data_IF_441572179811
#
_entry.id   IF_441572179811
#
_cell.length_a   1.000
_cell.length_b   1.000
_cell.length_c   1.000
_cell.angle_alpha   90.00
_cell.angle_beta   90.00
_cell.angle_gamma   90.00
#
_symmetry.space_group_name_H-M   'P 1'
#
loop_
_entity.id
_entity.type
_entity.pdbx_description
1 polymer ?
#
# COMPACT_ATOMS: atom_id res chain seq x y z
N UNK A 1 38.23 23.14 4.60
CA UNK A 1 37.81 22.35 4.84
C UNK A 1 36.89 21.47 3.29
N UNK A 2 37.28 20.50 3.23
CA UNK A 2 36.86 19.92 1.94
C UNK A 2 35.51 19.18 2.37
N UNK A 3 34.57 19.23 1.14
CA UNK A 3 33.36 18.57 1.17
C UNK A 3 33.52 16.76 1.18
N UNK A 4 34.98 16.12 0.52
CA UNK A 4 35.49 15.45 0.73
C UNK A 4 35.73 15.06 2.21
N UNK A 5 36.23 15.50 3.17
CA UNK A 5 36.60 15.62 4.36
C UNK A 5 35.10 15.22 5.44
N UNK A 6 34.42 15.83 4.69
CA UNK A 6 32.76 15.99 5.91
C UNK A 6 31.92 14.98 4.88
N UNK A 7 31.90 14.35 4.18
CA UNK A 7 31.22 13.04 3.80
C UNK A 7 30.98 12.17 4.58
N UNK A 8 32.37 11.69 5.27
CA UNK A 8 32.24 10.74 6.20
C UNK A 8 31.43 11.20 7.85
N UNK A 9 31.68 12.15 8.31
CA UNK A 9 30.74 12.49 9.38
C UNK A 9 29.75 13.19 9.01
N UNK A 10 29.75 13.03 7.85
CA UNK A 10 28.20 14.60 7.57
C UNK A 10 27.43 13.84 6.12
N UNK A 11 27.50 12.39 6.20
CA UNK A 11 26.74 11.45 5.45
C UNK A 11 25.69 12.73 4.52
N UNK A 12 25.36 12.65 3.07
CA UNK A 12 24.00 13.11 2.97
C UNK A 12 22.48 12.44 3.29
N UNK A 13 21.86 12.88 3.43
CA UNK A 13 20.95 12.09 4.06
C UNK A 13 19.35 13.13 3.20
N UNK A 14 19.14 11.69 2.55
CA UNK A 14 17.64 12.51 1.71
C UNK A 14 16.46 11.63 2.84
N UNK A 15 15.71 11.86 2.58
CA UNK A 15 13.82 12.02 3.29
C UNK A 15 12.98 11.91 2.10
N UNK A 16 12.74 10.53 1.93
CA UNK A 16 11.37 10.64 0.91
C UNK A 16 10.06 11.00 1.52
N UNK A 17 9.23 11.53 0.87
CA UNK A 17 8.07 11.61 0.88
C UNK A 17 6.86 10.55 1.41
N UNK A 18 6.17 11.36 2.57
CA UNK A 18 5.21 10.74 3.71
C UNK A 18 3.96 11.21 3.41
N UNK A 19 2.75 10.28 3.52
CA UNK A 19 1.45 10.43 2.99
C UNK A 19 1.17 11.30 4.05
N UNK A 20 -0.27 12.46 3.85
CA UNK A 20 -0.69 12.48 4.82
C UNK A 20 -1.48 11.29 5.67
N UNK A 21 -1.56 11.58 6.69
CA UNK A 21 -1.92 10.37 7.64
C UNK A 21 -3.13 10.91 8.63
N UNK A 22 -4.29 10.16 8.83
CA UNK A 22 -5.73 9.93 9.43
C UNK A 22 -5.02 9.16 11.01
N UNK A 23 -5.21 9.32 11.93
CA UNK A 23 -4.48 8.27 13.38
C UNK A 23 -5.94 8.73 14.37
N UNK A 24 -6.57 7.39 14.46
CA UNK A 24 -7.26 7.45 15.94
C UNK A 24 -8.36 6.35 15.72
N UNK A 25 -9.44 6.42 17.23
CA UNK A 25 -10.84 6.03 16.95
C UNK A 25 -11.39 6.43 15.96
N UNK A 26 -12.24 6.13 14.77
CA UNK A 26 -13.06 6.27 14.09
C UNK A 26 -12.63 7.20 12.53
N UNK A 27 -11.12 7.21 12.79
CA UNK A 27 -10.52 7.70 11.80
C UNK A 27 -10.54 7.05 10.04
N UNK A 28 -11.42 5.69 10.25
CA UNK A 28 -11.86 4.60 8.93
C UNK A 28 -13.28 5.42 8.49
N UNK A 29 -13.81 6.08 9.15
CA UNK A 29 -15.30 7.07 9.19
C UNK A 29 -14.91 8.17 8.41
N UNK A 30 -14.00 8.49 8.27
CA UNK A 30 -13.59 9.74 7.36
C UNK A 30 -13.30 9.58 6.15
N UNK A 31 -13.10 8.01 5.26
CA UNK A 31 -13.11 7.73 4.14
C UNK A 31 -13.48 7.80 3.34
N UNK A 32 -15.22 8.01 3.56
CA UNK A 32 -16.29 8.32 2.25
C UNK A 32 -15.85 10.14 1.98
N UNK A 33 -16.19 10.90 3.20
CA UNK A 33 -15.63 12.06 3.08
C UNK A 33 -14.49 12.61 2.15
N UNK A 34 -13.16 11.62 2.84
CA UNK A 34 -12.21 12.36 2.17
C UNK A 34 -11.78 12.06 0.93
N UNK A 35 -12.27 10.82 0.49
CA UNK A 35 -12.52 10.09 -0.90
C UNK A 35 -13.14 11.06 -1.82
N UNK A 36 -14.11 11.99 -1.39
CA UNK A 36 -15.16 12.67 -2.42
C UNK A 36 -13.72 14.25 -2.35
N UNK A 37 -13.54 14.80 -1.20
CA UNK A 37 -12.60 15.91 -1.45
C UNK A 37 -11.21 15.20 -2.36
N UNK A 38 -11.05 14.02 -2.28
CA UNK A 38 -9.71 13.76 -3.33
C UNK A 38 -10.89 13.76 -5.04
N UNK A 39 -12.08 13.63 -5.15
CA UNK A 39 -12.31 14.03 -6.36
C UNK A 39 -12.40 12.11 -6.74
N UNK A 40 -12.67 11.13 -6.32
CA UNK A 40 -13.19 9.93 -6.26
C UNK A 40 -14.78 9.75 -6.63
N UNK A 41 -14.65 8.77 -7.92
CA UNK A 41 -16.14 8.33 -8.47
C UNK A 41 -16.56 6.81 -8.25
N UNK A 42 -15.36 6.48 -8.70
CA UNK A 42 -15.15 4.30 -8.56
C UNK A 42 -14.10 4.11 -8.59
N UNK A 43 -14.00 3.74 -7.11
CA UNK A 43 -12.54 3.77 -6.86
C UNK A 43 -12.37 1.45 -6.62
N UNK A 44 -11.01 0.91 -7.10
CA UNK A 44 -10.61 -0.16 -6.47
C UNK A 44 -10.61 -0.39 -5.04
N UNK A 45 -10.97 -0.90 -4.41
CA UNK A 45 -11.01 -1.38 -3.11
C UNK A 45 -10.07 -3.07 -2.88
N UNK A 46 -9.42 -2.78 -2.96
CA UNK A 46 -8.33 -3.78 -2.65
C UNK A 46 -8.44 -4.59 -1.04
N UNK A 47 -8.29 -5.68 -1.01
CA UNK A 47 -8.12 -6.39 0.81
C UNK A 47 -7.86 -7.63 0.39
N UNK A 48 -7.08 -8.03 1.55
CA UNK A 48 -6.63 -9.74 1.52
C UNK A 48 -6.49 -9.68 3.84
N UNK A 49 -6.64 -11.38 3.61
CA UNK A 49 -6.52 -11.60 5.03
C UNK A 49 -7.69 -11.19 5.68
N UNK A 50 -9.13 -10.21 5.69
CA UNK A 50 -10.41 -10.25 6.47
C UNK A 50 -11.49 -10.76 6.14
N UNK A 51 -11.66 -12.52 5.36
CA UNK A 51 -12.33 -13.50 4.86
C UNK A 51 -12.76 -13.94 6.45
N UNK A 52 -14.37 -13.19 6.92
CA UNK A 52 -14.80 -13.59 8.00
C UNK A 52 -15.17 -12.94 8.72
N UNK A 53 -14.93 -11.32 8.42
CA UNK A 53 -15.00 -10.11 8.97
C UNK A 53 -16.14 -9.22 7.78
N UNK A 54 -16.83 -8.16 9.20
CA UNK A 54 -17.50 -7.41 7.93
C UNK A 54 -16.70 -6.38 7.67
N UNK A 55 -15.86 -6.43 7.54
CA UNK A 55 -14.70 -4.57 7.76
C UNK A 55 -14.64 -4.83 6.18
N UNK A 56 -14.43 -5.32 4.88
CA UNK A 56 -14.25 -5.08 3.74
C UNK A 56 -16.02 -4.40 3.48
N UNK A 57 -16.98 -5.08 3.40
CA UNK A 57 -18.29 -5.16 3.11
C UNK A 57 -18.84 -3.58 3.75
N UNK A 58 -18.57 -3.03 5.35
CA UNK A 58 -19.12 -2.23 5.73
C UNK A 58 -18.23 -1.17 4.88
N UNK A 59 -16.93 -1.07 4.97
CA UNK A 59 -16.04 -0.18 4.11
C UNK A 59 -16.32 0.32 2.59
N UNK A 60 -16.85 -0.87 1.69
CA UNK A 60 -17.65 -0.65 0.50
C UNK A 60 -19.04 -0.49 0.68
N UNK A 61 -19.66 -0.75 2.04
CA UNK A 61 -21.10 0.59 1.75
C UNK A 61 -20.80 1.65 2.12
N UNK A 62 -20.46 2.15 3.41
CA UNK A 62 -20.00 3.42 3.64
C UNK A 62 -19.31 4.11 2.55
N UNK A 63 -18.40 3.66 1.34
CA UNK A 63 -18.59 4.56 0.15
C UNK A 63 -19.17 4.58 -0.56
N UNK A 64 -19.67 3.81 -0.88
CA UNK A 64 -21.42 4.27 -1.23
C UNK A 64 -22.33 4.59 -0.98
N UNK A 65 -22.47 4.56 0.48
CA UNK A 65 -23.16 5.94 1.20
C UNK A 65 -22.72 6.85 0.78
N UNK A 66 -21.78 7.38 0.59
CA UNK A 66 -20.66 9.05 0.09
C UNK A 66 -21.27 9.30 -1.48
N UNK A 67 -21.75 8.37 -1.82
CA UNK A 67 -22.05 8.24 -3.67
C UNK A 67 -20.86 7.62 -4.76
N UNK A 68 -20.40 6.60 -4.18
CA UNK A 68 -18.91 6.45 -4.91
C UNK A 68 -19.53 4.65 -5.68
N UNK A 69 -19.08 4.41 -6.78
CA UNK A 69 -18.93 3.37 -7.05
C UNK A 69 -17.59 2.34 -6.62
N UNK A 70 -18.23 1.36 -5.82
CA UNK A 70 -16.98 0.30 -5.49
C UNK A 70 -16.82 -0.84 -6.13
N UNK A 71 -15.95 -0.94 -6.70
CA UNK A 71 -15.34 -2.25 -7.28
C UNK A 71 -14.14 -3.20 -6.31
N UNK A 72 -14.74 -4.05 -5.85
CA UNK A 72 -13.97 -4.89 -5.03
C UNK A 72 -12.51 -6.22 -5.54
N UNK A 73 -11.72 -6.25 -4.84
CA UNK A 73 -10.81 -7.10 -5.43
C UNK A 73 -10.20 -7.98 -3.79
N UNK A 74 -10.78 -8.96 -3.27
CA UNK A 74 -10.48 -9.23 -2.23
C UNK A 74 -9.51 -10.70 -2.31
N UNK A 75 -8.65 -11.04 -3.47
CA UNK A 75 -7.91 -12.21 -3.92
C UNK A 75 -6.67 -11.92 -3.57
N UNK A 76 -6.62 -10.71 -3.11
CA UNK A 76 -4.80 -10.61 -2.59
C UNK A 76 -4.54 -11.62 -2.03
N UNK A 77 -3.07 -12.61 -2.15
CA UNK A 77 -2.86 -13.22 -1.09
C UNK A 77 -1.51 -12.86 -0.55
N UNK A 78 -1.34 -13.33 0.89
CA UNK A 78 -0.06 -13.31 1.38
C UNK A 78 1.24 -13.00 0.50
N UNK A 79 2.18 -12.31 0.82
CA UNK A 79 3.67 -12.08 -0.15
C UNK A 79 2.93 -11.91 -1.72
N UNK A 80 2.38 -10.66 -1.81
CA UNK A 80 1.45 -10.10 -3.39
C UNK A 80 2.25 -11.09 -4.02
N UNK A 81 1.71 -12.24 -5.06
CA UNK A 81 2.50 -12.01 -6.35
C UNK A 81 2.04 -11.09 -7.71
N UNK A 82 2.65 -11.08 -8.60
CA UNK A 82 2.80 -10.42 -9.85
C UNK A 82 1.34 -10.55 -10.78
N UNK A 83 0.83 -11.31 -10.45
CA UNK A 83 -0.19 -11.86 -10.66
C UNK A 83 -1.30 -11.50 -10.09
N UNK A 84 -1.64 -10.65 -8.54
CA UNK A 84 -2.23 -10.28 -7.91
C UNK A 84 -2.69 -8.96 -8.15
N UNK A 85 -1.24 -8.42 -8.68
CA UNK A 85 -1.26 -7.08 -9.46
C UNK A 85 -2.10 -6.69 -10.22
N UNK A 86 -1.57 -7.89 -11.44
CA UNK A 86 -1.99 -7.28 -12.50
C UNK A 86 -3.82 -8.06 -12.91
N UNK A 87 -4.09 -8.92 -12.07
CA UNK A 87 -5.70 -8.96 -11.80
C UNK A 87 -6.51 -7.60 -11.20
N UNK A 88 -5.92 -6.74 -10.76
CA UNK A 88 -6.01 -5.54 -10.21
C UNK A 88 -5.99 -4.78 -11.16
N UNK A 89 -5.15 -4.85 -12.04
CA UNK A 89 -4.44 -3.60 -13.24
C UNK A 89 -5.82 -3.70 -13.98
N UNK A 90 -6.06 -4.95 -14.47
CA UNK A 90 -7.11 -5.46 -15.38
C UNK A 90 -8.43 -4.97 -14.70
N UNK A 91 -8.98 -5.20 -13.34
CA UNK A 91 -10.44 -5.01 -13.32
C UNK A 91 -10.66 -3.26 -12.78
N UNK A 92 -9.48 -3.02 -12.55
CA UNK A 92 -9.27 -1.26 -12.77
C UNK A 92 -9.46 -0.78 -13.96
N UNK A 93 -8.95 -1.14 -15.19
CA UNK A 93 -9.54 -0.73 -16.20
C UNK A 93 -10.63 -0.95 -16.96
N UNK A 94 -10.99 -2.66 -16.65
CA UNK A 94 -12.50 -2.86 -17.08
C UNK A 94 -13.56 -2.17 -16.53
N UNK A 95 -13.30 -2.01 -14.92
CA UNK A 95 -14.57 -1.09 -15.10
C UNK A 95 -14.38 0.35 -14.87
N UNK A 96 -13.05 0.71 -15.58
CA UNK A 96 -13.00 2.40 -15.51
C UNK A 96 -12.63 2.88 -13.98
N UNK A 97 -12.57 2.80 -13.41
CA UNK A 97 -12.11 3.28 -11.77
C UNK A 97 -10.76 4.29 -11.55
N UNK A 98 -10.97 5.43 -11.24
CA UNK A 98 -10.61 6.02 -11.51
C UNK A 98 -9.43 6.31 -9.66
N UNK A 99 -9.29 5.75 -9.02
CA UNK A 99 -9.20 5.70 -7.91
C UNK A 99 -8.65 4.10 -7.14
N UNK A 100 -7.84 4.02 -5.85
CA UNK A 100 -7.79 2.99 -4.84
C UNK A 100 -8.52 3.05 -3.85
N UNK A 101 -8.88 1.99 -2.92
CA UNK A 101 -8.98 2.47 -1.36
C UNK A 101 -7.68 0.66 -1.32
N UNK A 102 -6.73 1.09 -0.26
CA UNK A 102 -6.40 -0.86 -0.22
C UNK A 102 -7.09 -0.79 1.39
N UNK A 103 -7.44 -1.93 2.07
CA UNK A 103 -7.95 -2.23 3.32
C UNK A 103 -7.32 -3.62 3.79
N UNK A 104 -6.69 -3.39 4.67
CA UNK A 104 -6.10 -5.15 5.10
C UNK A 104 -4.62 -4.65 5.95
N UNK A 105 -3.67 -5.49 5.80
CA UNK A 105 -2.46 -5.10 6.14
C UNK A 105 -0.94 -5.15 4.98
N UNK A 106 0.22 -5.10 5.01
CA UNK A 106 0.89 -4.90 4.04
C UNK A 106 1.22 -5.62 2.74
N UNK A 107 0.25 -6.79 2.78
CA UNK A 107 0.07 -7.31 1.66
C UNK A 107 -0.53 -6.84 0.31
N UNK A 108 -1.37 -6.49 0.86
CA UNK A 108 -2.82 -5.60 0.78
C UNK A 108 -2.17 -4.05 -0.28
N UNK A 109 -1.45 -3.44 0.83
CA UNK A 109 -1.16 -2.11 0.51
C UNK A 109 0.25 -2.15 -0.43
N UNK A 110 1.09 -3.04 -0.37
CA UNK A 110 2.22 -3.52 -1.35
C UNK A 110 1.28 -3.94 -3.06
N UNK A 111 0.39 -4.44 -3.04
CA UNK A 111 -0.28 -5.23 -4.01
C UNK A 111 -0.82 -3.66 -4.67
N UNK A 112 -1.72 -2.96 -3.75
CA UNK A 112 -1.98 -1.90 -4.69
C UNK A 112 -1.16 -0.89 -5.23
N UNK A 113 0.17 -0.79 -4.49
CA UNK A 113 1.14 0.38 -4.86
C UNK A 113 1.98 -0.25 -6.17
N UNK A 114 1.89 -1.79 -6.50
CA UNK A 114 2.28 -2.41 -7.59
C UNK A 114 1.39 -1.83 -8.51
N UNK A 115 -0.10 -2.20 -8.56
CA UNK A 115 -0.79 -2.14 -9.37
C UNK A 115 -1.08 -0.74 -9.83
N UNK A 116 -1.05 0.54 -8.83
CA UNK A 116 -0.82 1.98 -8.78
C UNK A 116 -0.31 2.44 -10.11
N UNK A 117 1.20 1.77 -9.78
CA UNK A 117 2.12 1.92 -10.55
C UNK A 117 2.31 1.39 -12.11
N UNK A 118 1.67 0.28 -12.22
CA UNK A 118 1.65 -0.16 -13.32
C UNK A 118 0.04 0.40 -14.46
N UNK A 119 -0.50 1.15 -13.33
CA UNK A 119 -1.63 1.62 -13.85
C UNK A 119 -1.17 3.30 -14.29
N UNK A 120 -0.39 3.20 -13.87
CA UNK A 120 0.50 4.93 -14.26
C UNK A 120 1.10 4.81 -15.46
N UNK A 121 1.45 3.47 -15.94
CA UNK A 121 2.11 3.46 -16.88
C UNK A 121 1.85 2.21 -18.16
N UNK A 122 0.50 2.21 -18.27
CA UNK A 122 -0.40 1.98 -19.23
C UNK A 122 -0.58 0.42 -18.83
N UNK A 123 -0.51 -0.39 -18.08
CA UNK A 123 -1.16 -1.18 -18.15
C UNK A 123 0.33 -2.13 -17.74
N UNK A 124 1.49 -1.86 -17.74
CA UNK A 124 2.81 -2.56 -17.61
C UNK A 124 3.10 -3.54 -16.75
N UNK A 125 3.94 -4.48 -16.68
CA UNK A 125 4.24 -5.97 -15.84
C UNK A 125 4.74 -5.19 -14.56
N UNK A 126 3.81 -5.42 -13.25
CA UNK A 126 4.76 -4.90 -12.13
C UNK A 126 6.44 -5.39 -11.99
N UNK A 127 6.73 -6.24 -12.45
CA UNK A 127 7.93 -6.93 -12.74
C UNK A 127 8.64 -5.84 -13.12
N UNK A 128 8.13 -5.11 -14.23
CA UNK A 128 9.22 -4.36 -15.35
C UNK A 128 9.87 -2.78 -13.78
N UNK A 129 9.15 -2.80 -12.66
CA UNK A 129 9.43 -1.93 -11.90
C UNK A 129 10.31 -2.16 -10.27
N UNK A 130 11.01 -3.08 -10.66
CA UNK A 130 12.32 -3.97 -9.91
C UNK A 130 12.70 -2.95 -9.51
N UNK A 131 13.28 -2.47 -8.22
CA UNK A 131 14.56 -1.68 -7.51
C UNK A 131 14.14 -0.66 -7.54
N UNK A 132 15.08 0.86 -8.06
CA UNK A 132 14.63 2.27 -6.99
C UNK A 132 14.28 3.17 -7.97
N UNK A 133 13.03 3.85 -7.46
CA UNK A 133 12.65 5.23 -8.72
C UNK A 133 12.51 4.63 -10.09
N UNK A 134 11.94 3.45 -10.38
CA UNK A 134 12.02 2.96 -11.51
C UNK A 134 10.65 3.56 -12.66
N UNK A 135 9.59 3.60 -11.53
CA UNK A 135 8.40 4.48 -12.35
C UNK A 135 9.10 5.83 -12.99
N UNK A 136 8.48 6.29 -14.27
CA UNK A 136 8.77 7.16 -15.03
C UNK A 136 7.76 8.77 -15.25
N UNK A 137 6.26 7.93 -14.75
CA UNK A 137 5.56 8.31 -14.09
C UNK A 137 5.00 8.94 -12.95
N UNK A 138 5.32 9.99 -12.39
CA UNK A 138 4.88 10.81 -11.04
C UNK A 138 3.60 10.84 -10.43
N UNK A 139 2.58 11.08 -11.50
CA UNK A 139 1.41 11.10 -11.66
C UNK A 139 0.66 9.70 -11.22
N UNK A 140 0.43 9.26 -10.29
CA UNK A 140 -0.21 7.93 -9.71
C UNK A 140 -2.05 8.42 -9.21
N UNK A 141 -2.86 7.59 -9.68
CA UNK A 141 -4.15 7.18 -9.77
C UNK A 141 -4.03 7.49 -8.00
N UNK A 142 -5.03 8.31 -7.20
CA UNK A 142 -5.21 8.33 -5.90
C UNK A 142 -5.63 7.70 -4.92
N UNK A 143 -4.70 7.73 -3.84
CA UNK A 143 -5.05 6.06 -2.84
C UNK A 143 -5.05 6.48 -1.67
N UNK A 144 -6.06 5.62 -0.75
CA UNK A 144 -6.43 5.82 0.57
C UNK A 144 -5.85 4.28 0.95
N UNK A 145 -5.03 4.54 1.81
CA UNK A 145 -4.73 2.81 2.48
C UNK A 145 -4.97 3.17 4.30
N UNK A 146 -5.72 1.79 4.39
CA UNK A 146 -6.51 1.64 5.51
C UNK A 146 -6.11 0.55 5.98
N UNK A 147 -5.04 0.51 6.96
CA UNK A 147 -4.26 -0.60 7.68
C UNK A 147 -5.19 -1.19 8.78
N UNK A 148 -5.32 -2.42 8.80
CA UNK A 148 -5.92 -3.59 9.59
C UNK A 148 -4.98 -4.09 10.87
N UNK A 149 -3.37 -4.04 10.18
CA UNK A 149 -2.79 -4.84 11.17
C UNK A 149 -1.35 -3.79 11.73
N UNK A 150 -1.19 -3.91 12.98
CA UNK A 150 -0.34 -2.87 13.45
C UNK A 150 1.37 -3.42 13.53
N UNK A 151 1.79 -3.34 12.12
CA UNK A 151 3.07 -3.99 11.97
C UNK A 151 3.77 -3.49 10.85
N UNK A 152 3.66 -3.61 9.65
CA UNK A 152 4.38 -3.56 8.61
C UNK A 152 4.81 -1.68 8.08
N UNK A 153 3.92 -0.84 8.53
CA UNK A 153 3.68 0.39 8.03
C UNK A 153 3.92 1.26 6.81
N UNK A 154 2.80 -0.56 5.64
CA UNK A 154 3.09 -0.14 4.28
C UNK A 154 2.00 0.96 3.72
N UNK A 155 1.32 1.35 4.74
CA UNK A 155 0.46 2.76 4.55
C UNK A 155 0.86 4.01 4.68
N UNK A 156 1.84 3.79 5.05
CA UNK A 156 2.90 5.32 5.10
C UNK A 156 4.21 4.79 4.43
N UNK A 157 5.04 3.62 3.94
CA UNK A 157 5.96 3.66 3.21
C UNK A 157 5.87 4.08 2.03
N UNK A 158 7.16 4.25 1.13
CA UNK A 158 7.69 4.06 -0.37
C UNK A 158 8.20 3.61 -0.99
N UNK A 159 7.82 2.28 -0.06
CA UNK A 159 8.46 0.74 -0.86
C UNK A 159 7.27 -0.06 -0.57
N UNK A 160 7.55 -0.98 -1.82
CA UNK A 160 6.50 -2.29 -1.99
C UNK A 160 6.98 -3.64 -2.47
N UNK A 161 6.36 -4.98 -1.71
CA UNK A 161 7.18 -5.94 -2.01
C UNK A 161 6.37 -7.02 -3.02
N UNK A 162 6.89 -7.35 -3.82
CA UNK A 162 5.82 -8.19 -4.52
C UNK A 162 6.70 -9.82 -4.99
N UNK A 163 5.99 -10.51 -4.97
CA UNK A 163 6.67 -11.84 -5.69
C UNK A 163 6.40 -12.42 -7.31
N UNK A 164 7.76 -12.07 -7.60
CA UNK A 164 7.83 -12.58 -9.32
C UNK A 164 7.71 -13.57 -9.15
N UNK A 165 6.50 -14.00 -9.92
CA UNK A 165 6.50 -15.15 -10.60
C UNK A 165 6.48 -15.64 -12.21
N UNK A 166 6.50 -14.77 -12.40
CA UNK A 166 6.68 -14.72 -14.09
C UNK A 166 7.92 -14.74 -15.12
N UNK A 167 8.73 -14.09 -14.43
CA UNK A 167 10.20 -13.97 -15.11
C UNK A 167 11.23 -15.29 -14.88
N UNK A 168 10.87 -16.16 -13.57
CA UNK A 168 11.34 -17.21 -13.42
C UNK A 168 10.67 -18.02 -13.16
N UNK A 169 9.49 -19.22 -14.21
CA UNK A 169 8.81 -19.59 -13.41
C UNK A 169 9.08 -20.95 -12.28
N UNK A 170 10.61 -21.14 -12.68
CA UNK A 170 10.97 -22.18 -11.47
C UNK A 170 11.20 -21.87 -10.34
N UNK A 171 11.77 -20.72 -10.14
CA UNK A 171 12.40 -19.83 -9.54
C UNK A 171 11.62 -18.92 -8.55
N UNK A 172 10.07 -18.88 -8.51
CA UNK A 172 9.89 -17.55 -7.81
C UNK A 172 10.69 -16.91 -6.47
N UNK A 173 10.92 -15.22 -6.57
CA UNK A 173 11.83 -14.81 -5.92
C UNK A 173 10.72 -13.34 -5.70
N UNK A 174 10.89 -12.72 -4.54
CA UNK A 174 10.46 -11.31 -3.60
C UNK A 174 11.27 -10.68 -4.09
N UNK A 175 10.87 -9.31 -4.65
CA UNK A 175 11.77 -8.38 -4.81
C UNK A 175 11.30 -7.27 -3.94
N UNK A 176 12.09 -5.74 -3.68
CA UNK A 176 11.59 -4.88 -3.24
C UNK A 176 11.01 -3.64 -4.10
N UNK A 177 10.70 -2.83 -4.19
CA UNK A 177 10.32 -1.81 -5.21
C UNK A 177 10.62 -0.59 -3.98
N UNK A 178 11.40 0.34 -4.43
CA UNK A 178 11.52 2.13 -4.05
C UNK A 178 10.46 2.99 -5.05
N UNK A 179 9.63 3.25 -4.34
CA UNK A 179 9.58 4.58 -5.43
C UNK A 179 8.55 5.85 -4.58
N UNK A 180 8.83 6.85 -4.89
CA UNK A 180 8.37 7.95 -4.34
C UNK A 180 6.93 8.39 -5.03
N UNK A 181 6.45 7.96 -5.74
CA UNK A 181 5.18 7.71 -6.61
C UNK A 181 4.29 6.84 -6.17
N UNK A 182 4.65 5.86 -5.51
CA UNK A 182 4.01 4.84 -4.51
C UNK A 182 3.42 5.05 -3.21
N UNK A 183 4.08 6.09 -2.59
CA UNK A 183 3.63 6.80 -1.03
C UNK A 183 2.21 6.71 -1.74
N UNK A 184 1.22 6.77 -0.34
CA UNK A 184 -0.10 6.57 -0.55
C UNK A 184 -0.44 8.18 -0.27
N UNK A 185 -2.06 8.61 -1.02
CA UNK A 185 -2.49 9.81 -1.16
C UNK A 185 -2.65 10.42 0.29
N UNK A 186 -3.49 9.39 1.08
CA UNK A 186 -4.21 9.17 2.73
C UNK A 186 -3.46 7.63 3.60
N UNK A 187 -3.22 7.77 4.49
CA UNK A 187 -2.86 6.37 4.99
C UNK A 187 -3.76 6.75 6.06
N UNK A 188 -4.92 5.65 6.30
CA UNK A 188 -5.43 5.84 8.18
C UNK A 188 -5.30 4.41 9.14
N UNK A 189 -5.24 4.84 10.24
CA UNK A 189 -4.62 3.91 10.95
C UNK A 189 -5.56 3.97 11.88
N UNK A 190 -6.72 3.04 12.36
CA UNK A 190 -8.06 3.25 13.05
C UNK A 190 -7.57 1.83 14.33
N UNK A 191 -7.33 2.31 15.47
CA UNK A 191 -7.46 0.97 16.23
C UNK A 191 -8.60 0.31 16.48
N UNK A 192 -9.24 0.47 16.42
CA UNK A 192 -10.84 -0.42 15.97
C UNK A 192 -10.77 -0.95 15.13
N UNK A 193 -10.06 -1.27 13.82
CA UNK A 193 -9.75 -1.92 13.21
C UNK A 193 -8.68 -3.06 13.64
N UNK A 194 -7.86 -2.61 14.48
CA UNK A 194 -6.97 -3.42 14.80
C UNK A 194 -7.34 -4.56 15.92
N UNK A 195 -8.82 -4.39 16.13
CA UNK A 195 -9.24 -5.54 17.38
C UNK A 195 -9.93 -6.96 16.81
N UNK A 196 -10.28 -6.88 15.50
CA UNK A 196 -10.41 -8.05 14.27
C UNK A 196 -8.89 -8.79 14.20
N UNK A 197 -8.12 -8.26 14.46
CA UNK A 197 -6.46 -8.59 13.96
C UNK A 197 -6.55 -10.46 15.46
N UNK A 198 -6.33 -11.73 15.30
CA UNK A 198 -6.10 -12.47 15.90
C UNK A 198 -4.69 -12.25 16.54
N UNK A 199 -4.78 -12.37 17.94
CA UNK A 199 -3.83 -12.19 19.50
C UNK A 199 -2.19 -12.50 18.74
N UNK A 200 -2.24 -13.71 18.49
CA UNK A 200 -1.17 -13.90 18.45
C UNK A 200 -0.43 -13.38 16.75
N UNK A 201 -1.31 -12.99 15.87
CA UNK A 201 -0.75 -12.00 14.43
C UNK A 201 -0.26 -10.67 14.96
N UNK A 202 -1.15 -10.24 16.12
CA UNK A 202 -1.05 -8.86 16.82
C UNK A 202 0.90 -9.12 17.39
N UNK A 203 0.86 -10.04 18.02
CA UNK A 203 2.03 -10.06 18.50
C UNK A 203 3.59 -9.97 17.75
N UNK A 204 2.99 -10.94 16.43
CA UNK A 204 3.96 -11.48 14.89
C UNK A 204 4.07 -9.98 14.63
N UNK A 205 3.21 -8.71 14.95
CA UNK A 205 3.21 -7.50 14.43
C UNK A 205 3.82 -6.91 15.48
N UNK A 206 3.82 -7.02 16.59
CA UNK A 206 4.82 -5.96 17.47
C UNK A 206 6.16 -6.32 17.25
N UNK A 207 6.38 -7.77 17.03
CA UNK A 207 8.10 -7.99 16.45
C UNK A 207 8.37 -7.32 15.28
N UNK A 208 7.42 -7.47 14.56
CA UNK A 208 8.14 -7.01 13.23
C UNK A 208 7.98 -4.84 13.25
N UNK A 209 7.12 -4.30 14.06
CA UNK A 209 7.63 -3.27 14.55
C UNK A 209 8.48 -2.76 15.36
N UNK A 210 9.23 -3.44 16.37
CA UNK A 210 10.58 -3.62 16.96
C UNK A 210 12.06 -3.23 16.10
N UNK A 211 11.20 -4.60 15.46
CA UNK A 211 12.59 -4.77 13.62
C UNK A 211 12.61 -3.33 13.30
N UNK A 212 11.58 -3.12 12.64
CA UNK A 212 11.39 -2.00 11.91
C UNK A 212 11.88 -0.18 12.29
N UNK A 213 11.61 -0.63 14.29
CA UNK A 213 12.42 0.72 15.01
C UNK A 213 14.08 0.16 15.07
N UNK A 214 14.44 -0.80 15.57
CA UNK A 214 15.82 -1.08 15.84
C UNK A 214 16.71 -1.09 14.72
N UNK A 215 16.48 -1.73 13.12
CA UNK A 215 17.06 -1.88 12.55
C UNK A 215 17.51 -0.49 12.06
N UNK A 216 16.59 0.55 11.50
CA UNK A 216 17.11 2.33 11.23
C UNK A 216 17.87 2.68 11.94
N UNK A 217 17.69 2.30 13.51
CA UNK A 217 18.30 3.04 14.23
C UNK A 217 19.41 2.88 14.90
N UNK A 218 20.11 1.74 13.83
CA UNK A 218 21.40 1.57 13.96
C UNK A 218 21.83 1.29 12.70
N UNK A 219 21.01 1.41 11.42
CA UNK A 219 21.99 1.56 9.98
C UNK A 219 22.88 2.52 10.04
N UNK A 220 23.70 2.29 8.88
CA UNK A 220 24.56 2.98 7.80
C UNK A 220 24.71 4.50 7.11
#
# INVERSE_FOLDING_TARGET
>A
MKVEDLLKPFPIKEFHPFPRAMMGPGAHEMVGPEALKMGFKRTLLMSSGLRGTDIVHNMAESLKWHGLEVVVYDQVESNPKDYNVMDSVKLYQENECDSFVSIGGGSTHDACKGARISIAHDGRNVNDFEGFNKSENPKNPPHIAISTTAGTGSETSWAYVITDTTTDPDNPHKYVAFDDASVATLAVDDPVLYFECPVDYTAQCGFDVLAHASEPYVSR
#
